data_IF_236238455420
#
_entry.id   IF_236238455420
#
_cell.length_a   1.000
_cell.length_b   1.000
_cell.length_c   1.000
_cell.angle_alpha   90.00
_cell.angle_beta   90.00
_cell.angle_gamma   90.00
#
_symmetry.space_group_name_H-M   'P 1'
#
loop_
_entity.id
_entity.type
_entity.pdbx_description
1 polymer ?
#
# COMPACT_ATOMS: atom_id res chain seq x y z
N UNK A 1 2.20 -4.82 25.80
CA UNK A 1 3.04 -5.89 25.90
C UNK A 1 3.49 -5.97 27.05
N UNK A 2 3.53 -6.62 28.07
CA UNK A 2 4.34 -7.27 29.20
C UNK A 2 5.77 -7.57 29.71
N UNK A 3 6.69 -7.83 28.00
CA UNK A 3 7.65 -8.29 28.24
C UNK A 3 7.69 -9.79 28.85
N UNK A 4 6.61 -10.81 28.98
CA UNK A 4 6.29 -11.93 29.28
C UNK A 4 7.19 -13.16 28.03
N UNK A 5 7.69 -12.94 27.22
CA UNK A 5 8.60 -13.52 26.20
C UNK A 5 7.61 -14.14 24.93
N UNK A 6 6.59 -14.79 25.84
CA UNK A 6 6.12 -15.97 24.71
C UNK A 6 6.35 -16.15 23.66
N UNK A 7 5.74 -14.71 22.84
CA UNK A 7 6.35 -14.72 21.65
C UNK A 7 7.43 -15.60 21.02
N UNK A 8 8.41 -14.60 21.80
CA UNK A 8 9.47 -15.31 21.56
C UNK A 8 9.65 -16.86 21.46
N UNK A 9 9.19 -17.87 22.17
CA UNK A 9 9.04 -18.88 22.61
C UNK A 9 8.21 -19.76 21.33
N UNK A 10 6.60 -19.06 21.04
CA UNK A 10 6.24 -19.67 19.63
C UNK A 10 6.50 -19.20 18.39
N UNK A 11 7.93 -18.73 18.11
CA UNK A 11 8.10 -17.80 16.74
C UNK A 11 9.29 -19.20 16.21
N UNK A 12 8.69 -20.05 14.88
CA UNK A 12 9.49 -20.87 14.58
C UNK A 12 10.99 -20.52 13.62
N UNK A 13 10.61 -19.53 13.14
CA UNK A 13 11.58 -18.91 12.73
C UNK A 13 12.98 -18.22 13.53
N UNK A 14 12.61 -18.22 14.80
CA UNK A 14 13.23 -17.46 15.86
C UNK A 14 13.37 -15.88 15.47
N UNK A 15 12.00 -15.71 14.95
CA UNK A 15 12.65 -14.27 13.92
C UNK A 15 12.24 -12.70 15.48
N UNK A 16 11.78 -13.35 16.70
CA UNK A 16 11.56 -12.46 17.77
C UNK A 16 12.50 -12.30 18.98
N UNK A 17 12.94 -11.30 19.63
CA UNK A 17 13.91 -11.26 20.13
C UNK A 17 13.38 -10.04 21.36
N UNK A 18 14.48 -9.70 22.58
CA UNK A 18 14.10 -8.81 23.34
C UNK A 18 14.87 -7.63 22.90
N UNK A 19 14.22 -6.66 23.12
CA UNK A 19 15.09 -5.69 22.51
C UNK A 19 16.27 -5.41 23.65
N UNK A 20 17.78 -5.14 22.99
CA UNK A 20 18.73 -4.58 23.76
C UNK A 20 18.26 -3.44 24.74
N UNK A 21 17.58 -1.96 24.30
CA UNK A 21 17.70 -0.92 24.63
C UNK A 21 16.69 -0.97 25.84
N UNK A 22 15.70 -2.33 25.47
CA UNK A 22 14.14 -2.17 26.27
C UNK A 22 13.74 -3.59 26.54
N UNK A 23 14.86 -4.51 27.49
CA UNK A 23 14.20 -6.23 27.69
C UNK A 23 12.45 -6.32 28.24
N UNK A 24 12.23 -4.83 28.68
CA UNK A 24 10.35 -5.55 28.76
C UNK A 24 9.66 -5.50 27.49
N UNK A 25 10.64 -5.01 26.46
CA UNK A 25 9.87 -4.69 25.12
C UNK A 25 10.22 -5.80 24.18
N UNK A 26 9.72 -6.42 22.82
CA UNK A 26 10.30 -7.60 21.75
C UNK A 26 10.46 -6.63 20.78
N UNK A 27 11.31 -7.08 19.67
CA UNK A 27 11.89 -6.65 18.27
C UNK A 27 11.49 -8.07 17.48
N UNK A 28 10.61 -7.90 16.40
CA UNK A 28 10.80 -8.70 15.44
C UNK A 28 11.95 -8.32 14.05
N UNK A 29 12.93 -9.39 13.66
CA UNK A 29 13.58 -9.46 12.75
C UNK A 29 12.70 -9.67 11.45
N UNK A 30 12.54 -8.60 10.16
CA UNK A 30 11.53 -8.74 9.57
C UNK A 30 12.31 -9.37 8.20
N UNK A 31 13.36 -9.60 8.37
CA UNK A 31 13.90 -10.44 7.23
C UNK A 31 14.17 -12.20 7.70
N UNK A 32 13.63 -12.69 8.67
CA UNK A 32 13.70 -14.04 9.18
C UNK A 32 11.93 -13.96 9.41
N UNK A 33 10.92 -13.42 9.73
CA UNK A 33 9.78 -12.97 9.78
C UNK A 33 9.03 -13.58 8.59
N UNK A 34 8.41 -14.67 8.55
CA UNK A 34 7.24 -14.90 7.31
C UNK A 34 5.93 -15.10 7.85
N UNK A 35 5.97 -14.31 8.64
CA UNK A 35 4.10 -13.52 8.95
C UNK A 35 3.28 -14.95 9.11
N UNK A 36 3.49 -15.72 10.01
CA UNK A 36 2.99 -17.00 10.29
C UNK A 36 2.11 -16.60 11.38
N UNK A 37 1.74 -15.11 11.81
CA UNK A 37 0.83 -15.02 12.87
C UNK A 37 1.28 -16.08 13.88
N UNK A 38 1.92 -16.95 14.33
CA UNK A 38 1.93 -17.99 15.71
C UNK A 38 2.22 -16.39 16.85
N UNK A 39 2.90 -16.22 17.01
CA UNK A 39 3.40 -15.02 18.11
C UNK A 39 2.34 -13.99 18.13
N UNK A 40 1.16 -13.72 17.21
CA UNK A 40 -0.32 -13.13 18.02
C UNK A 40 -0.99 -14.30 18.16
N UNK A 41 -1.17 -15.13 18.05
CA UNK A 41 -2.66 -16.38 18.76
C UNK A 41 -1.98 -16.34 20.03
N UNK A 42 -0.10 -16.94 20.31
CA UNK A 42 0.39 -16.43 21.39
C UNK A 42 0.57 -15.67 22.21
N UNK A 43 -0.29 -14.64 21.97
CA UNK A 43 -0.02 -13.25 22.84
C UNK A 43 -1.13 -12.69 23.77
N UNK A 44 -0.71 -13.89 25.54
CA UNK A 44 -2.10 -13.29 26.25
C UNK A 44 -2.26 -12.16 26.24
N UNK A 45 -1.87 -10.93 25.99
CA UNK A 45 -2.24 -9.48 26.05
C UNK A 45 -2.35 -9.03 24.83
N UNK A 46 -2.37 -9.25 23.58
CA UNK A 46 -3.14 -9.19 22.30
C UNK A 46 -2.38 -7.62 21.94
N UNK A 47 -0.66 -7.71 22.59
CA UNK A 47 0.25 -6.78 22.49
C UNK A 47 0.69 -6.98 20.65
N UNK A 48 0.52 -8.25 19.91
CA UNK A 48 0.61 -8.20 18.61
C UNK A 48 -0.72 -8.57 17.66
N UNK A 49 -0.16 -7.99 16.73
CA UNK A 49 -1.37 -8.31 15.56
C UNK A 49 -0.58 -8.77 14.02
N UNK A 50 -1.14 -9.00 13.12
CA UNK A 50 -1.08 -8.93 11.61
C UNK A 50 -1.56 -7.27 11.23
N UNK A 51 -0.77 -6.86 10.68
CA UNK A 51 -1.27 -5.34 9.56
C UNK A 51 -1.85 -6.32 8.22
N UNK A 52 -3.29 -6.33 8.11
CA UNK A 52 -3.95 -6.43 6.83
C UNK A 52 -4.56 -7.63 6.69
N UNK A 53 -5.02 -8.06 6.06
CA UNK A 53 -5.68 -9.55 5.38
C UNK A 53 -4.73 -9.95 4.04
N UNK A 54 -4.88 -11.23 3.56
CA UNK A 54 -4.99 -11.72 2.61
C UNK A 54 -5.96 -12.07 2.05
N UNK A 55 -6.45 -11.41 0.77
CA UNK A 55 -7.46 -11.45 0.20
C UNK A 55 -7.65 -11.50 -1.26
N UNK A 56 -8.32 -12.20 -2.29
CA UNK A 56 -8.71 -11.78 -3.45
C UNK A 56 -8.87 -10.21 -3.86
N UNK A 57 -9.54 -10.31 -5.56
CA UNK A 57 -9.30 -8.38 -5.55
C UNK A 57 -11.29 -9.10 -5.54
N UNK A 58 -11.49 -10.06 -6.15
CA UNK A 58 -13.29 -10.64 -5.91
C UNK A 58 -13.63 -10.14 -4.47
N UNK A 59 -13.04 -10.70 -3.20
CA UNK A 59 -13.44 -10.32 -2.41
C UNK A 59 -13.47 -8.97 -1.99
N UNK A 60 -12.20 -8.22 -1.99
CA UNK A 60 -12.22 -6.65 -1.84
C UNK A 60 -13.12 -6.12 -2.76
N UNK A 61 -13.40 -6.66 -4.05
CA UNK A 61 -14.18 -5.96 -4.50
C UNK A 61 -16.08 -5.87 -3.66
N UNK A 62 -16.32 -7.26 -3.79
CA UNK A 62 -17.16 -7.30 -3.24
C UNK A 62 -17.61 -6.76 -1.23
N UNK A 63 -16.36 -6.62 -0.55
CA UNK A 63 -16.56 -5.32 0.06
C UNK A 63 -16.76 -3.72 0.00
N UNK A 64 -16.39 -3.18 -1.01
CA UNK A 64 -16.27 -2.07 -1.59
C UNK A 64 -17.76 -1.88 -2.47
N UNK A 65 -18.79 -3.28 -3.54
CA UNK A 65 -19.83 -3.08 -3.53
C UNK A 65 -20.82 -3.17 -2.66
N UNK A 66 -20.27 -3.63 -1.21
CA UNK A 66 -21.67 -3.16 -0.16
C UNK A 66 -21.60 -2.17 0.23
N UNK A 67 -20.75 -1.15 0.00
CA UNK A 67 -20.97 0.26 0.52
C UNK A 67 -21.29 1.17 -0.96
N UNK A 68 -21.91 0.67 -2.00
CA UNK A 68 -22.25 1.12 -3.01
C UNK A 68 -23.54 2.37 -2.61
N UNK A 69 -24.20 2.19 -1.59
CA UNK A 69 -25.36 2.46 -1.08
C UNK A 69 -24.70 4.64 -0.59
N UNK A 70 -23.42 4.13 -0.02
CA UNK A 70 -22.75 5.80 0.56
C UNK A 70 -22.13 6.51 -0.14
N UNK A 71 -21.97 6.09 -1.83
CA UNK A 71 -20.77 6.60 -2.63
C UNK A 71 -21.51 7.82 -3.55
N UNK A 72 -22.72 8.25 -3.61
CA UNK A 72 -24.20 9.13 -4.05
C UNK A 72 -23.31 8.87 -5.40
N UNK A 73 -23.20 10.11 -6.29
CA UNK A 73 -22.85 10.03 -8.12
C UNK A 73 -21.71 10.35 -7.72
N UNK A 74 -20.42 10.80 -6.56
CA UNK A 74 -19.04 10.76 -6.63
C UNK A 74 -18.39 10.33 -5.99
N UNK A 75 -18.94 9.19 -5.09
CA UNK A 75 -17.78 8.98 -4.63
C UNK A 75 -17.59 7.18 -5.18
N UNK A 76 -16.11 6.33 -4.07
CA UNK A 76 -15.95 5.12 -5.14
C UNK A 76 -14.72 4.68 -4.23
N UNK A 77 -14.12 3.92 -5.20
CA UNK A 77 -12.95 2.98 -4.29
C UNK A 77 -11.31 4.05 -5.02
N UNK A 78 -10.84 4.23 -3.48
CA UNK A 78 -9.17 4.60 -3.79
C UNK A 78 -8.24 3.88 -3.33
N UNK A 79 -7.78 3.02 -4.15
CA UNK A 79 -6.49 2.56 -3.62
C UNK A 79 -5.15 3.10 -3.26
N UNK A 80 -4.80 2.93 -1.93
CA UNK A 80 -3.55 3.68 -1.50
C UNK A 80 -2.80 2.61 -0.52
N UNK A 81 -2.24 3.05 0.53
CA UNK A 81 -1.43 2.13 1.48
C UNK A 81 -0.10 2.36 1.62
N UNK A 82 0.92 1.98 1.47
CA UNK A 82 1.91 2.19 1.65
C UNK A 82 2.56 2.46 0.17
N UNK A 83 2.50 1.58 -0.97
CA UNK A 83 2.31 2.00 -2.53
C UNK A 83 1.51 1.38 -3.22
N UNK A 84 0.20 1.79 -3.78
CA UNK A 84 -1.04 1.12 -4.54
C UNK A 84 -0.04 0.33 -5.66
N UNK A 85 0.63 0.45 -6.48
CA UNK A 85 1.74 -0.27 -7.66
C UNK A 85 2.51 -1.12 -7.06
N UNK A 86 2.63 -1.43 -5.28
CA UNK A 86 3.61 -2.80 -4.95
C UNK A 86 2.78 -4.04 -5.51
N UNK A 87 1.46 -4.10 -5.60
CA UNK A 87 0.70 -5.04 -6.13
C UNK A 87 -0.11 -4.85 -7.15
N UNK A 88 0.43 -4.25 -8.53
CA UNK A 88 -0.12 -4.25 -9.39
C UNK A 88 -1.06 -4.61 -10.07
N UNK A 89 -1.11 -6.03 -10.08
CA UNK A 89 -2.20 -7.33 -10.96
C UNK A 89 -3.40 -7.24 -9.68
N UNK A 90 -3.11 -7.52 -8.34
CA UNK A 90 -3.99 -6.97 -7.49
C UNK A 90 -4.81 -5.48 -7.72
N UNK A 91 -4.37 -4.34 -7.88
CA UNK A 91 -4.67 -3.02 -8.04
C UNK A 91 -5.46 -2.90 -9.20
N UNK A 92 -4.87 -3.42 -10.45
CA UNK A 92 -5.68 -3.20 -12.09
C UNK A 92 -6.66 -4.26 -11.54
N UNK A 93 -6.68 -5.71 -11.37
CA UNK A 93 -7.79 -6.26 -10.82
C UNK A 93 -8.69 -6.08 -9.94
N UNK A 94 -8.67 -5.12 -9.19
CA UNK A 94 -10.08 -4.79 -8.28
C UNK A 94 -10.28 -3.23 -8.89
N UNK A 95 -9.64 -2.16 -9.77
CA UNK A 95 -10.07 -1.27 -10.32
C UNK A 95 -10.61 -1.55 -11.36
N UNK A 96 -10.60 -2.37 -12.37
CA UNK A 96 -11.61 -3.62 -13.24
C UNK A 96 -12.73 -3.63 -12.84
N UNK A 97 -12.62 -4.40 -11.69
CA UNK A 97 -14.12 -5.01 -11.26
C UNK A 97 -15.05 -3.63 -10.67
N UNK A 98 -14.45 -2.99 -10.10
CA UNK A 98 -15.02 -1.52 -9.53
C UNK A 98 -15.75 -0.91 -11.02
N UNK A 99 -14.87 -0.48 -11.94
CA UNK A 99 -15.19 0.08 -13.53
C UNK A 99 -16.35 -0.54 -13.33
N UNK A 100 -16.45 -1.73 -14.13
CA UNK A 100 -17.34 -2.61 -15.27
C UNK A 100 -18.86 -2.60 -14.01
N UNK A 101 -18.38 -2.12 -12.65
CA UNK A 101 -19.96 -1.87 -11.81
C UNK A 101 -20.05 -0.28 -11.93
N UNK A 102 -19.24 0.40 -12.72
CA UNK A 102 -19.70 1.45 -12.29
C UNK A 102 -19.16 2.19 -11.29
N UNK A 103 -18.27 1.76 -10.62
CA UNK A 103 -18.01 2.10 -9.23
C UNK A 103 -16.63 3.54 -9.29
N UNK A 104 -16.55 4.45 -9.32
CA UNK A 104 -15.43 5.38 -9.39
C UNK A 104 -14.17 5.24 -8.93
N UNK A 105 -13.05 4.85 -9.44
CA UNK A 105 -11.74 3.99 -9.17
C UNK A 105 -10.80 5.57 -8.96
N UNK A 106 -10.08 5.44 -7.52
CA UNK A 106 -9.04 6.67 -7.47
C UNK A 106 -7.70 5.49 -7.35
N UNK A 107 -6.78 5.67 -7.54
CA UNK A 107 -5.48 5.24 -7.17
C UNK A 107 -4.26 6.49 -7.17
N UNK A 108 -3.19 6.14 -5.65
CA UNK A 108 -3.07 7.10 -4.99
C UNK A 108 -1.55 5.86 -5.22
N UNK A 109 -0.40 6.50 -5.86
CA UNK A 109 0.93 6.45 -6.11
C UNK A 109 2.02 7.30 -6.26
N UNK A 110 3.50 7.46 -5.92
CA UNK A 110 4.52 7.91 -6.25
C UNK A 110 4.99 7.90 -7.56
N UNK A 111 4.70 7.02 -8.72
CA UNK A 111 4.40 6.48 -9.55
C UNK A 111 6.57 5.83 -9.86
N UNK A 112 6.77 5.04 -8.80
CA UNK A 112 8.33 4.75 -8.79
C UNK A 112 8.59 3.68 -9.49
N UNK A 113 7.82 3.02 -10.12
CA UNK A 113 7.11 1.47 -11.13
C UNK A 113 7.54 2.13 -12.26
N UNK A 114 8.01 0.77 -13.31
CA UNK A 114 7.74 1.18 -15.13
C UNK A 114 6.70 1.30 -15.30
N UNK A 115 6.82 1.74 -16.67
CA UNK A 115 5.50 2.19 -16.83
C UNK A 115 4.54 1.37 -17.80
N UNK A 116 5.48 0.45 -18.37
CA UNK A 116 4.50 -1.04 -18.42
C UNK A 116 3.93 -1.78 -17.00
N UNK A 117 4.57 -1.31 -15.70
CA UNK A 117 3.51 -2.10 -14.97
C UNK A 117 2.45 -1.09 -14.41
N UNK A 118 2.36 0.22 -14.81
CA UNK A 118 1.56 1.00 -13.92
C UNK A 118 0.42 1.17 -15.01
N UNK A 119 0.57 1.05 -16.76
CA UNK A 119 -0.54 1.65 -17.32
C UNK A 119 -1.57 0.45 -17.39
N UNK A 120 -1.30 -0.88 -17.03
CA UNK A 120 -2.16 -1.88 -17.22
C UNK A 120 -4.02 -1.12 -16.00
N UNK A 121 -3.13 -0.82 -14.77
CA UNK A 121 -3.87 -0.09 -13.35
C UNK A 121 -4.52 0.89 -14.03
N UNK A 122 -3.77 1.93 -14.34
CA UNK A 122 -4.32 3.34 -14.87
C UNK A 122 -5.45 2.62 -16.06
N UNK A 123 -5.84 1.42 -17.10
CA UNK A 123 -6.82 1.59 -17.54
C UNK A 123 -8.07 1.31 -17.48
N UNK A 124 -8.25 1.74 -16.14
CA UNK A 124 -9.54 1.35 -15.70
C UNK A 124 -9.65 2.54 -14.09
N UNK A 125 -8.82 2.91 -13.93
CA UNK A 125 -8.51 3.92 -13.26
C UNK A 125 -8.96 5.66 -13.39
N UNK A 126 -10.15 6.10 -12.82
CA UNK A 126 -10.72 7.62 -13.13
C UNK A 126 -9.84 8.99 -12.77
N UNK A 127 -9.57 8.62 -11.45
CA UNK A 127 -8.57 9.43 -11.05
C UNK A 127 -7.19 8.83 -10.42
N UNK A 128 -6.30 9.72 -10.74
CA UNK A 128 -4.60 9.45 -10.08
C UNK A 128 -4.58 10.54 -9.18
N UNK A 129 -4.21 10.05 -7.87
CA UNK A 129 -3.61 11.00 -6.99
C UNK A 129 -1.69 11.05 -6.82
N UNK A 130 -0.76 11.63 -7.59
CA UNK A 130 0.05 11.69 -8.17
C UNK A 130 0.94 11.88 -6.83
N UNK A 131 1.40 11.39 -6.47
CA UNK A 131 2.60 12.18 -5.50
C UNK A 131 3.98 12.24 -6.12
N UNK A 132 4.75 13.85 -5.61
CA UNK A 132 5.97 14.17 -6.00
C UNK A 132 6.32 14.76 -4.47
N UNK A 133 7.54 14.04 -4.10
CA UNK A 133 8.15 14.01 -2.64
C UNK A 133 8.71 15.46 -3.05
N UNK A 134 9.86 15.73 -3.71
CA UNK A 134 10.64 16.88 -4.49
C UNK A 134 11.04 16.82 -5.98
N UNK A 135 11.27 18.15 -6.26
CA UNK A 135 11.45 18.01 -7.33
C UNK A 135 13.22 18.18 -8.30
N UNK A 136 13.89 18.47 -7.37
CA UNK A 136 15.50 18.50 -7.83
C UNK A 136 15.40 16.67 -6.87
N UNK A 137 16.03 16.31 -8.23
CA UNK A 137 16.56 14.61 -8.12
C UNK A 137 17.31 13.96 -6.77
N UNK A 138 18.44 14.78 -6.53
CA UNK A 138 19.51 14.58 -5.51
C UNK A 138 18.75 14.58 -3.76
N UNK A 139 17.61 15.95 -3.86
CA UNK A 139 16.83 16.05 -2.53
C UNK A 139 15.82 15.03 -2.46
N UNK A 140 15.36 14.81 -3.53
CA UNK A 140 14.54 12.99 -3.93
C UNK A 140 15.22 12.32 -3.26
N UNK A 141 16.25 11.84 -3.81
CA UNK A 141 17.24 10.85 -3.06
C UNK A 141 17.26 11.00 -2.12
N UNK A 142 17.83 12.24 -1.11
CA UNK A 142 18.57 12.27 0.21
C UNK A 142 17.14 12.01 1.22
N UNK A 143 15.86 12.19 0.70
CA UNK A 143 14.91 12.02 1.94
C UNK A 143 14.27 10.74 1.73
N UNK A 144 14.05 9.84 0.23
CA UNK A 144 13.42 8.76 -0.42
C UNK A 144 14.56 7.63 -0.22
N UNK A 145 15.55 7.86 -0.81
CA UNK A 145 16.34 6.65 -0.80
C UNK A 145 16.47 6.69 -2.48
N UNK A 146 15.69 7.13 -3.01
CA UNK A 146 15.78 7.14 -4.81
C UNK A 146 15.86 8.51 -5.30
N UNK A 147 16.32 8.64 -6.65
CA UNK A 147 15.72 9.80 -7.61
C UNK A 147 14.29 9.71 -7.82
N UNK A 148 14.27 10.88 -8.82
CA UNK A 148 12.61 10.92 -9.05
C UNK A 148 12.91 11.69 -10.84
N UNK A 149 13.52 10.78 -11.45
CA UNK A 149 13.73 10.34 -12.69
C UNK A 149 12.64 9.57 -13.46
N UNK A 150 12.42 8.93 -13.21
CA UNK A 150 11.24 7.28 -13.40
C UNK A 150 9.96 8.07 -12.85
N UNK A 151 10.10 9.01 -11.61
CA UNK A 151 8.55 9.52 -11.24
C UNK A 151 7.88 10.67 -12.10
N UNK A 152 9.13 11.52 -12.74
CA UNK A 152 8.91 12.33 -13.68
C UNK A 152 8.26 11.72 -15.04
N UNK A 153 9.08 11.32 -15.26
CA UNK A 153 8.72 10.49 -16.82
C UNK A 153 7.42 9.94 -16.77
N UNK A 154 6.99 9.07 -15.89
CA UNK A 154 6.20 8.57 -16.19
C UNK A 154 4.62 9.70 -15.72
N UNK A 155 5.03 10.73 -14.82
CA UNK A 155 4.24 11.94 -14.94
C UNK A 155 3.64 12.72 -16.27
N UNK A 156 5.04 12.58 -17.14
CA UNK A 156 4.65 13.01 -18.13
C UNK A 156 3.91 12.07 -19.14
N UNK A 157 4.18 10.70 -18.98
CA UNK A 157 3.06 9.82 -19.63
C UNK A 157 1.99 9.69 -19.85
N UNK A 158 1.24 10.16 -17.79
CA UNK A 158 0.05 10.20 -17.70
C UNK A 158 -0.87 11.23 -17.75
N UNK A 159 -0.09 12.54 -18.22
CA UNK A 159 -0.29 13.72 -18.36
C UNK A 159 -0.92 14.00 -20.19
N UNK A 160 -0.37 13.24 -20.44
CA UNK A 160 -0.89 12.98 -21.92
C UNK A 160 -2.27 12.37 -22.15
N UNK A 161 -2.54 11.82 -21.31
CA UNK A 161 -3.79 10.62 -21.07
C UNK A 161 -5.47 12.31 -21.25
N UNK A 162 -5.96 11.67 -21.54
CA UNK A 162 -7.21 12.20 -21.61
C UNK A 162 -8.65 11.53 -20.85
N UNK A 163 -8.44 10.68 -20.48
CA UNK A 163 -9.35 9.48 -19.90
C UNK A 163 -9.51 9.55 -18.69
N UNK A 164 -8.52 10.00 -17.65
CA UNK A 164 -8.58 10.14 -16.60
C UNK A 164 -7.86 11.39 -15.95
N UNK A 165 -8.15 12.15 -14.89
CA UNK A 165 -8.23 12.83 -13.67
C UNK A 165 -6.97 12.87 -12.90
N UNK A 166 -5.98 13.66 -12.90
CA UNK A 166 -4.82 13.76 -12.33
C UNK A 166 -4.57 14.83 -11.32
N UNK A 167 -4.45 14.83 -9.84
CA UNK A 167 -4.45 15.03 -9.22
C UNK A 167 -2.78 15.16 -8.74
N UNK A 168 -2.03 16.38 -8.91
CA UNK A 168 -0.18 16.16 -8.36
C UNK A 168 -0.44 16.68 -7.17
N UNK A 169 0.07 16.08 -5.89
CA UNK A 169 0.60 16.46 -4.65
C UNK A 169 1.92 16.26 -4.13
N UNK A 170 1.90 17.75 -3.65
CA UNK A 170 3.60 18.05 -3.58
C UNK A 170 3.57 18.02 -1.53
N UNK A 171 4.33 17.14 -1.02
CA UNK A 171 4.17 17.76 0.28
C UNK A 171 5.04 19.05 1.13
N UNK A 172 4.22 20.28 1.68
CA UNK A 172 5.04 21.26 1.94
C UNK A 172 5.61 21.55 3.13
N UNK A 173 7.35 21.17 3.49
CA UNK A 173 7.73 20.77 4.64
C UNK A 173 9.09 22.11 4.86
#
# INVERSE_FOLDING_TARGET
CTGCGQCIQTCPQKAVSRRTDRPDRVHTDRTLCTACGRCVDGCPTEARSIMGHTMTAGEAFDEVAGDRLFYGTDGGLTVTGGEALAHPQFTGALTELCWQAGITTAVETCGAVPWAVMEPVLAHTDIVLYDIKHMDSTRHRAYTGQGNELILANLEHISRRTDCTIIVRCPVI
#
